data_IF_909270716018
#
_entry.id   IF_909270716018
#
_cell.length_a   1.000
_cell.length_b   1.000
_cell.length_c   1.000
_cell.angle_alpha   90.00
_cell.angle_beta   90.00
_cell.angle_gamma   90.00
#
_symmetry.space_group_name_H-M   'P 1'
#
loop_
_entity.id
_entity.type
_entity.pdbx_description
1 polymer ?
#
# COMPACT_ATOMS: atom_id res chain seq x y z
N UNK A 1 5.98 -74.90 -53.12
CA UNK A 1 5.28 -75.82 -52.84
C UNK A 1 5.72 -75.92 -51.37
N UNK A 2 4.88 -76.30 -50.29
CA UNK A 2 4.60 -76.33 -48.93
C UNK A 2 4.27 -75.21 -48.36
N UNK A 3 3.87 -73.97 -47.43
CA UNK A 3 2.70 -74.42 -46.25
C UNK A 3 3.22 -73.57 -45.12
N UNK A 4 2.75 -72.23 -44.73
CA UNK A 4 2.55 -71.88 -43.17
C UNK A 4 2.11 -73.27 -42.19
N UNK A 5 2.35 -72.42 -41.12
CA UNK A 5 1.83 -72.17 -40.44
C UNK A 5 2.15 -70.85 -39.35
N UNK A 6 1.00 -70.01 -39.37
CA UNK A 6 0.20 -69.21 -38.39
C UNK A 6 0.86 -69.98 -36.63
N UNK A 7 1.65 -68.42 -36.27
CA UNK A 7 0.51 -69.06 -34.43
C UNK A 7 0.83 -67.50 -34.27
N UNK A 8 -0.48 -67.14 -34.13
CA UNK A 8 -0.88 -66.11 -33.13
C UNK A 8 -0.72 -66.34 -31.73
N UNK A 9 -0.25 -65.36 -30.88
CA UNK A 9 0.20 -64.87 -29.81
C UNK A 9 -0.66 -63.64 -29.44
N UNK A 10 -1.83 -63.50 -29.19
CA UNK A 10 -2.84 -62.55 -28.66
C UNK A 10 -1.78 -61.94 -27.34
N UNK A 11 -0.89 -60.90 -27.33
CA UNK A 11 -0.76 -60.47 -25.63
C UNK A 11 -1.17 -59.32 -25.55
N UNK A 12 -2.63 -59.70 -24.39
CA UNK A 12 -3.42 -58.62 -23.74
C UNK A 12 -2.27 -58.04 -23.01
N UNK A 13 -1.88 -56.60 -23.27
CA UNK A 13 -1.47 -55.70 -22.31
C UNK A 13 -2.41 -54.65 -21.75
N UNK A 14 -2.81 -55.12 -20.77
CA UNK A 14 -3.54 -54.50 -19.35
C UNK A 14 -2.70 -53.79 -19.40
N UNK A 15 -3.00 -52.32 -19.66
CA UNK A 15 -2.59 -51.28 -19.25
C UNK A 15 -3.34 -50.79 -17.60
N UNK A 16 -2.53 -50.99 -16.51
CA UNK A 16 -2.95 -50.38 -15.55
C UNK A 16 -2.62 -48.58 -15.35
N UNK A 17 -3.68 -48.10 -15.17
CA UNK A 17 -3.75 -46.45 -15.48
C UNK A 17 -4.02 -46.65 -13.56
N UNK A 18 -2.47 -46.04 -13.15
CA UNK A 18 -2.18 -45.71 -11.62
C UNK A 18 -2.75 -44.14 -11.45
N UNK A 19 -4.38 -43.89 -11.23
CA UNK A 19 -4.19 -42.69 -10.81
C UNK A 19 -3.69 -42.26 -9.64
N UNK A 20 -2.37 -42.12 -9.67
CA UNK A 20 -1.77 -41.29 -8.84
C UNK A 20 -2.51 -39.81 -7.90
N UNK A 21 -3.24 -40.14 -7.00
CA UNK A 21 -3.83 -38.66 -5.97
C UNK A 21 -2.43 -38.22 -5.79
N UNK A 22 -1.97 -36.89 -6.87
CA UNK A 22 -0.97 -36.27 -5.80
C UNK A 22 -1.60 -35.67 -4.53
N UNK A 23 -1.08 -35.71 -3.54
CA UNK A 23 -2.03 -34.67 -2.53
C UNK A 23 -1.33 -33.52 -2.31
N UNK A 24 -2.20 -32.53 -2.79
CA UNK A 24 -2.12 -30.81 -3.29
C UNK A 24 -1.50 -31.01 -1.48
N UNK A 25 -0.32 -30.39 -1.28
CA UNK A 25 0.31 -30.08 -0.08
C UNK A 25 0.04 -28.52 -0.30
N UNK A 26 -1.70 -28.26 0.36
CA UNK A 26 -1.75 -27.16 0.73
C UNK A 26 -0.79 -26.46 1.76
N UNK A 27 0.20 -25.92 1.00
CA UNK A 27 1.66 -25.52 1.62
C UNK A 27 0.57 -24.07 2.88
N UNK A 28 1.57 -24.12 3.45
CA UNK A 28 0.98 -23.37 4.77
C UNK A 28 0.28 -22.17 4.12
N UNK A 29 -1.08 -21.46 4.70
CA UNK A 29 -1.80 -20.55 4.00
C UNK A 29 -0.90 -19.28 4.89
N UNK A 30 -0.14 -18.68 4.25
CA UNK A 30 0.26 -17.25 4.75
C UNK A 30 -0.98 -16.94 5.00
N UNK A 31 -0.98 -16.82 6.53
CA UNK A 31 -2.02 -15.80 7.02
C UNK A 31 -1.86 -14.28 6.14
N UNK A 32 -2.58 -13.67 5.37
CA UNK A 32 -2.10 -12.80 4.66
C UNK A 32 -2.54 -11.90 6.10
N UNK A 33 -1.53 -11.01 6.22
CA UNK A 33 -1.52 -9.94 7.10
C UNK A 33 -2.35 -8.97 6.45
N UNK A 34 -3.19 -8.30 7.70
CA UNK A 34 -4.52 -7.45 6.98
C UNK A 34 -3.93 -6.24 6.36
N UNK A 35 -4.84 -5.86 5.48
CA UNK A 35 -4.32 -4.40 4.30
C UNK A 35 -4.18 -3.79 5.46
N UNK A 36 -3.50 -2.44 4.87
CA UNK A 36 -3.76 -1.40 5.49
C UNK A 36 -4.83 -0.05 6.02
N UNK A 37 -4.80 0.08 6.97
CA UNK A 37 -5.73 0.61 7.34
C UNK A 37 -5.63 2.37 8.00
N UNK A 38 -6.03 3.07 7.61
CA UNK A 38 -6.22 4.52 7.76
C UNK A 38 -7.01 4.88 8.48
N UNK A 39 -6.47 5.41 10.17
CA UNK A 39 -7.10 4.89 11.34
C UNK A 39 -7.73 6.75 11.67
N UNK A 40 -6.69 7.56 10.89
CA UNK A 40 -7.21 9.06 11.19
C UNK A 40 -5.87 9.95 11.26
N UNK A 41 -5.98 11.38 11.13
CA UNK A 41 -5.44 12.49 11.57
C UNK A 41 -6.02 12.95 12.35
N UNK A 42 -4.57 13.65 13.60
CA UNK A 42 -4.50 14.75 13.90
C UNK A 42 -3.78 15.91 13.28
N UNK A 43 -4.78 17.17 13.19
CA UNK A 43 -4.01 18.17 13.00
C UNK A 43 -3.98 19.37 13.91
N UNK A 44 -2.73 19.88 13.88
CA UNK A 44 -2.28 21.21 15.25
C UNK A 44 -2.01 22.31 14.52
N UNK A 45 -2.30 23.36 14.24
CA UNK A 45 -1.58 24.42 14.11
C UNK A 45 -0.79 24.94 15.76
N UNK A 46 1.14 24.66 14.78
CA UNK A 46 1.79 25.18 15.76
C UNK A 46 2.17 26.32 15.93
N UNK A 47 2.02 27.17 14.76
CA UNK A 47 2.11 28.35 14.71
C UNK A 47 1.49 28.95 13.39
N UNK A 48 1.23 30.31 13.22
CA UNK A 48 0.19 31.28 11.83
C UNK A 48 0.68 30.20 10.82
N UNK A 49 1.48 29.77 10.87
CA UNK A 49 1.71 29.16 8.92
C UNK A 49 2.55 27.78 9.62
N UNK A 50 2.93 27.38 10.69
CA UNK A 50 3.39 25.85 10.92
C UNK A 50 2.53 25.42 11.23
N UNK A 51 2.36 23.68 10.81
CA UNK A 51 1.67 22.97 10.95
C UNK A 51 1.82 21.54 11.27
N UNK A 52 1.39 20.65 12.24
CA UNK A 52 1.67 19.12 12.67
C UNK A 52 0.39 18.38 12.14
N UNK A 53 0.92 17.24 11.74
CA UNK A 53 -0.03 16.16 10.98
C UNK A 53 0.13 15.03 12.27
N UNK A 54 -0.56 14.68 12.75
CA UNK A 54 -0.10 12.98 13.43
C UNK A 54 -1.34 12.21 13.09
N UNK A 55 -0.48 11.06 12.46
CA UNK A 55 -1.23 10.34 11.18
C UNK A 55 -1.32 9.01 12.15
N UNK A 56 -2.23 8.19 11.59
CA UNK A 56 -2.00 6.80 12.41
C UNK A 56 -2.66 5.45 11.04
N UNK A 57 -1.91 4.95 10.92
CA UNK A 57 -2.15 3.86 9.90
C UNK A 57 -2.17 2.03 10.84
N UNK A 58 -3.11 1.30 10.35
CA UNK A 58 -3.01 -0.20 11.14
C UNK A 58 -2.62 -1.19 10.18
N UNK A 59 -2.20 -2.49 10.33
CA UNK A 59 -1.99 -3.41 9.32
C UNK A 59 -0.66 -3.43 8.15
N UNK A 60 -0.49 -3.58 7.10
CA UNK A 60 0.23 -3.56 6.52
C UNK A 60 0.89 -2.49 5.86
N UNK A 61 0.92 -1.46 6.25
CA UNK A 61 1.17 -0.26 6.31
C UNK A 61 3.14 -0.03 6.04
N UNK A 62 3.32 1.32 5.18
CA UNK A 62 5.02 1.44 5.49
C UNK A 62 5.26 3.10 5.35
N UNK A 63 6.80 3.04 5.79
CA UNK A 63 6.74 4.51 5.80
C UNK A 63 6.36 5.37 4.58
N UNK A 64 5.87 4.79 3.44
CA UNK A 64 5.76 5.87 2.11
C UNK A 64 4.05 6.21 1.91
N UNK A 65 3.30 4.79 3.19
CA UNK A 65 1.67 4.72 3.11
C UNK A 65 1.80 6.25 4.21
N UNK A 66 2.28 6.44 5.03
CA UNK A 66 2.40 7.30 5.92
C UNK A 66 3.09 8.49 5.60
N UNK A 67 4.07 8.57 4.71
CA UNK A 67 4.45 9.89 3.94
C UNK A 67 3.22 10.31 3.19
N UNK A 68 2.33 9.57 2.59
CA UNK A 68 1.59 9.99 1.61
C UNK A 68 0.23 10.49 2.30
N UNK A 69 -0.17 9.88 3.29
CA UNK A 69 -1.07 9.88 4.02
C UNK A 69 -0.88 11.44 4.73
N UNK A 70 0.19 11.68 5.24
CA UNK A 70 0.69 12.89 6.30
C UNK A 70 0.45 13.85 4.82
N UNK A 71 0.89 14.02 3.62
CA UNK A 71 1.72 14.61 2.68
C UNK A 71 -0.22 15.04 2.38
N UNK A 72 -1.20 14.12 1.64
CA UNK A 72 -2.64 14.59 1.79
C UNK A 72 -3.43 15.30 2.61
N UNK A 73 -3.11 14.87 3.88
CA UNK A 73 -3.64 16.31 4.89
C UNK A 73 -3.22 17.74 4.96
N UNK A 74 -1.33 17.61 4.88
CA UNK A 74 -1.07 18.58 4.10
C UNK A 74 -1.57 19.93 3.36
N UNK A 75 -1.36 18.55 2.59
CA UNK A 75 -2.48 19.57 1.08
C UNK A 75 -3.85 20.23 0.90
N UNK A 76 -4.32 19.10 1.86
CA UNK A 76 -6.24 19.60 1.75
C UNK A 76 -5.92 20.98 3.42
N UNK A 77 -5.30 20.41 3.98
CA UNK A 77 -5.41 21.83 4.98
C UNK A 77 -4.82 23.01 4.64
N UNK A 78 -3.87 22.98 3.90
CA UNK A 78 -3.21 24.24 3.08
C UNK A 78 -4.53 24.83 2.34
N UNK A 79 -5.29 23.48 1.50
CA UNK A 79 -6.72 24.21 0.83
C UNK A 79 -7.90 25.24 2.15
N UNK A 80 -8.20 24.40 2.80
CA UNK A 80 -8.76 25.12 3.81
C UNK A 80 -7.96 26.13 4.27
N UNK A 81 -7.15 26.46 4.65
CA UNK A 81 -6.58 27.68 5.52
C UNK A 81 -6.53 29.03 4.08
N UNK A 82 -6.99 28.62 2.83
CA UNK A 82 -6.81 29.76 1.64
C UNK A 82 -5.54 29.76 0.96
N UNK A 83 -4.66 28.18 0.98
CA UNK A 83 -3.55 28.93 0.94
C UNK A 83 -3.04 27.92 -0.22
N UNK A 84 -1.70 28.20 -1.11
CA UNK A 84 -1.48 27.59 -2.17
C UNK A 84 -0.37 26.55 -2.17
N UNK A 85 0.67 26.75 -1.34
CA UNK A 85 2.01 26.03 -1.39
C UNK A 85 2.14 25.33 0.30
N UNK A 86 2.26 23.91 0.07
CA UNK A 86 2.62 23.53 1.97
C UNK A 86 4.51 23.05 1.74
N UNK A 87 5.13 23.11 2.26
CA UNK A 87 6.66 22.52 2.33
C UNK A 87 6.84 21.62 3.47
N UNK A 88 7.42 20.80 2.82
CA UNK A 88 7.70 19.47 4.17
C UNK A 88 8.87 20.19 4.93
N UNK A 89 8.44 20.12 6.25
CA UNK A 89 9.56 20.18 7.23
C UNK A 89 10.21 18.99 8.13
N UNK A 90 9.50 18.53 8.42
CA UNK A 90 10.04 16.76 8.87
C UNK A 90 9.03 15.97 8.72
N UNK A 91 9.09 14.33 9.27
CA UNK A 91 8.48 13.56 9.67
C UNK A 91 9.51 12.38 10.51
N UNK A 92 8.69 12.32 11.86
CA UNK A 92 9.15 11.29 12.50
C UNK A 92 7.87 9.72 12.52
N UNK A 93 8.31 8.83 12.32
CA UNK A 93 7.36 7.38 12.20
C UNK A 93 7.86 6.67 13.06
N UNK A 94 7.01 6.11 13.60
CA UNK A 94 6.96 4.77 14.88
C UNK A 94 6.07 3.89 14.05
N UNK A 95 6.44 2.48 14.83
CA UNK A 95 5.65 1.28 14.56
C UNK A 95 5.93 0.41 15.68
N UNK A 96 4.78 0.31 15.92
CA UNK A 96 4.84 -0.22 17.31
C UNK A 96 3.47 -1.73 17.51
N UNK A 97 3.73 -3.03 16.93
CA UNK A 97 2.55 -3.90 16.79
C UNK A 97 1.58 -4.07 15.86
N UNK A 98 2.26 -3.36 14.70
CA UNK A 98 1.15 -2.86 13.47
C UNK A 98 0.68 -1.79 13.67
N UNK A 99 0.47 -0.66 14.50
CA UNK A 99 0.29 0.43 14.71
C UNK A 99 1.37 1.26 14.24
N UNK A 100 0.96 1.63 13.16
CA UNK A 100 2.11 2.92 12.60
C UNK A 100 1.82 4.30 12.91
N UNK A 101 2.42 5.55 13.58
CA UNK A 101 2.16 6.55 13.62
C UNK A 101 3.45 7.56 13.04
N UNK A 102 2.78 8.22 12.29
CA UNK A 102 3.86 9.42 11.97
C UNK A 102 3.53 10.90 12.76
N UNK A 103 4.38 11.34 12.62
CA UNK A 103 4.37 12.73 13.19
C UNK A 103 5.20 13.90 12.28
N UNK A 104 3.90 14.39 11.64
CA UNK A 104 5.00 15.05 10.38
C UNK A 104 4.57 16.79 10.37
N UNK A 105 5.85 17.14 10.15
CA UNK A 105 5.53 18.75 9.98
C UNK A 105 5.75 19.59 8.74
N UNK A 106 4.87 20.95 8.40
CA UNK A 106 4.24 21.07 7.35
C UNK A 106 4.42 22.93 7.36
N UNK A 107 5.11 23.54 6.67
CA UNK A 107 4.87 24.97 6.67
C UNK A 107 3.92 25.69 5.39
N UNK A 108 3.07 26.48 5.72
CA UNK A 108 1.80 26.67 4.81
C UNK A 108 1.95 28.11 4.01
N UNK A 109 1.68 28.40 2.95
CA UNK A 109 1.89 29.42 2.35
C UNK A 109 1.14 30.20 1.57
N UNK A 110 0.80 30.87 0.80
CA UNK A 110 0.04 31.53 -0.28
C UNK A 110 1.03 31.92 -1.40
N UNK A 111 2.06 31.90 -1.20
CA UNK A 111 3.04 32.01 -1.97
C UNK A 111 4.26 30.66 -2.40
N UNK A 112 4.97 30.81 -3.06
CA UNK A 112 5.54 29.46 -3.49
C UNK A 112 7.22 29.69 -2.63
N UNK A 113 7.15 29.44 -1.39
CA UNK A 113 8.46 29.19 -0.28
C UNK A 113 10.02 28.40 -1.14
N UNK A 114 10.48 29.26 -0.75
CA UNK A 114 11.97 28.93 -0.86
C UNK A 114 12.52 27.87 -0.27
N UNK A 115 13.00 26.72 -0.53
CA UNK A 115 13.79 25.47 -0.35
C UNK A 115 13.06 23.91 -1.38
N UNK A 116 13.51 23.32 -0.89
CA UNK A 116 12.70 21.92 -1.21
C UNK A 116 12.20 21.58 -0.67
N UNK A 117 10.96 20.33 -1.50
CA UNK A 117 10.22 19.14 -0.68
C UNK A 117 8.88 20.41 -0.80
N UNK A 118 8.25 21.38 -1.64
CA UNK A 118 7.34 22.05 -1.92
C UNK A 118 6.64 21.41 -2.49
N UNK A 119 5.00 21.64 -1.98
CA UNK A 119 3.99 21.00 -2.39
C UNK A 119 3.00 21.82 -2.99
N UNK A 120 2.39 21.66 -4.10
CA UNK A 120 1.32 22.40 -4.74
C UNK A 120 0.33 21.99 -4.42
N UNK A 121 -1.05 22.52 -3.34
CA UNK A 121 -1.52 21.55 -2.39
C UNK A 121 -3.05 20.97 -3.76
N UNK A 122 -3.40 21.86 -4.18
CA UNK A 122 -4.47 21.72 -5.22
C UNK A 122 -4.47 20.55 -6.19
N UNK A 123 -3.01 20.45 -6.33
CA UNK A 123 -2.39 18.98 -7.65
C UNK A 123 -2.19 17.94 -6.20
N UNK A 124 -1.61 18.08 -5.90
CA UNK A 124 -1.46 16.98 -4.43
C UNK A 124 -2.88 16.44 -4.07
N UNK A 125 -4.03 17.51 -3.75
CA UNK A 125 -4.98 17.18 -2.95
C UNK A 125 -6.04 16.01 -4.21
N UNK A 126 -5.33 16.53 -5.94
CA UNK A 126 -6.57 15.63 -6.74
C UNK A 126 -6.19 14.31 -6.82
N UNK A 127 -4.33 14.18 -6.73
CA UNK A 127 -3.71 12.78 -7.15
C UNK A 127 -4.13 12.35 -5.47
N UNK A 128 -4.18 12.70 -4.29
CA UNK A 128 -5.08 11.60 -2.93
C UNK A 128 -6.16 11.66 -3.40
N UNK A 129 -6.89 12.39 -4.06
CA UNK A 129 -8.35 11.53 -4.44
C UNK A 129 -8.62 10.14 -5.33
N UNK A 130 -7.44 10.62 -6.59
CA UNK A 130 -7.03 9.13 -7.44
C UNK A 130 -6.96 8.22 -6.62
N UNK A 131 -5.80 8.38 -5.78
CA UNK A 131 -5.14 7.47 -4.80
C UNK A 131 -5.92 6.82 -3.56
N UNK A 132 -7.05 7.52 -3.83
CA UNK A 132 -8.30 6.92 -2.74
C UNK A 132 -7.53 7.31 -0.88
N UNK A 133 -6.49 8.31 -1.16
CA UNK A 133 -6.26 8.58 0.02
C UNK A 133 -7.22 9.50 0.92
N UNK A 134 -7.43 9.18 2.45
CA UNK A 134 -8.04 9.38 2.81
C UNK A 134 -8.28 11.59 2.74
N UNK A 135 -8.87 11.87 3.35
CA UNK A 135 -8.93 13.31 3.56
C UNK A 135 -9.21 13.52 4.94
N UNK A 136 -8.45 15.24 5.38
CA UNK A 136 -8.97 15.53 6.79
C UNK A 136 -10.21 16.47 7.03
#
# INVERSE_FOLDING_TARGET
MLRSPLSTLTGVCAAALIAGCVPETEGPTLEQAPPATYDGIETRLLDDDLVNFRAQMTGVATRADLDAYTRCAAAQYTLIRGYTFARHVRTSITEEGGVWVADAVYTISPELPRGLQTLEAQVVAADCAEQGIPSV
#
